data_IF_472622413439
#
_entry.id   IF_472622413439
#
_cell.length_a   1.000
_cell.length_b   1.000
_cell.length_c   1.000
_cell.angle_alpha   90.00
_cell.angle_beta   90.00
_cell.angle_gamma   90.00
#
_symmetry.space_group_name_H-M   'P 1'
#
loop_
_entity.id
_entity.type
_entity.pdbx_description
1 polymer ?
#
# COMPACT_ATOMS: atom_id res chain seq x y z
N UNK A 1 19.88 7.06 -31.10
CA UNK A 1 19.34 7.55 -29.69
C UNK A 1 20.54 6.45 -28.59
N UNK A 2 20.91 6.79 -27.69
CA UNK A 2 22.25 6.61 -27.18
C UNK A 2 22.04 5.35 -26.53
N UNK A 3 22.86 4.28 -25.84
CA UNK A 3 22.60 2.99 -25.39
C UNK A 3 21.71 3.35 -23.73
N UNK A 4 21.82 4.37 -23.12
CA UNK A 4 21.44 5.15 -22.12
C UNK A 4 19.79 5.26 -22.14
N UNK A 5 19.59 5.88 -23.51
CA UNK A 5 18.17 6.35 -23.53
C UNK A 5 17.33 5.17 -23.93
N UNK A 6 18.14 4.08 -24.59
CA UNK A 6 17.28 2.55 -24.91
C UNK A 6 17.21 1.80 -23.93
N UNK A 7 17.61 2.31 -22.64
CA UNK A 7 18.36 1.86 -21.24
C UNK A 7 16.73 1.53 -19.95
N UNK A 8 16.71 3.10 -20.27
CA UNK A 8 15.73 4.16 -19.83
C UNK A 8 14.78 3.85 -20.29
N UNK A 9 14.02 4.01 -21.30
CA UNK A 9 13.00 3.77 -21.89
C UNK A 9 12.39 2.14 -21.82
N UNK A 10 13.40 0.99 -22.30
CA UNK A 10 13.27 -0.29 -21.52
C UNK A 10 12.59 -0.28 -20.38
N UNK A 11 13.43 -0.25 -19.59
CA UNK A 11 13.07 0.07 -17.97
C UNK A 11 11.71 0.53 -17.70
N UNK A 12 11.36 2.14 -18.39
CA UNK A 12 10.60 2.70 -17.98
C UNK A 12 9.44 1.70 -18.72
N UNK A 13 9.05 1.03 -20.02
CA UNK A 13 8.44 0.29 -20.69
C UNK A 13 8.30 -1.02 -19.39
N UNK A 14 8.59 -2.09 -19.07
CA UNK A 14 9.18 -2.85 -18.14
C UNK A 14 8.08 -2.63 -16.60
N UNK A 15 8.53 -1.16 -16.50
CA UNK A 15 7.98 -1.24 -15.06
C UNK A 15 6.30 -0.85 -14.87
N UNK A 16 6.02 0.11 -16.37
CA UNK A 16 4.81 0.29 -16.49
C UNK A 16 4.01 -1.28 -16.78
N UNK A 17 4.67 -1.86 -17.31
CA UNK A 17 3.89 -3.86 -17.35
C UNK A 17 4.15 -4.23 -16.58
N UNK A 18 5.13 -4.45 -15.43
CA UNK A 18 5.10 -4.71 -14.21
C UNK A 18 3.95 -4.51 -13.15
N UNK A 19 3.82 -3.32 -13.57
CA UNK A 19 2.86 -2.62 -12.52
C UNK A 19 1.02 -2.88 -12.95
N UNK A 20 0.84 -2.96 -14.31
CA UNK A 20 -0.34 -3.54 -14.89
C UNK A 20 -0.53 -5.10 -14.02
N UNK A 21 0.53 -5.79 -14.63
CA UNK A 21 0.43 -7.02 -14.38
C UNK A 21 0.24 -7.40 -12.82
N UNK A 22 0.62 -6.91 -12.18
CA UNK A 22 0.52 -7.03 -10.71
C UNK A 22 -0.58 -6.46 -10.14
N UNK A 23 -1.48 -5.33 -10.70
CA UNK A 23 -3.22 -5.03 -10.66
C UNK A 23 -4.14 -6.34 -11.06
N UNK A 24 -3.65 -6.82 -12.31
CA UNK A 24 -4.54 -7.86 -13.14
C UNK A 24 -4.72 -8.93 -12.37
N UNK A 25 -3.64 -9.50 -11.49
CA UNK A 25 -3.36 -10.64 -11.09
C UNK A 25 -3.84 -10.78 -9.61
N UNK A 26 -3.54 -9.22 -9.58
CA UNK A 26 -3.73 -8.91 -7.92
C UNK A 26 -5.72 -9.27 -7.65
N UNK A 27 -6.12 -8.65 -9.01
CA UNK A 27 -7.97 -8.93 -8.96
C UNK A 27 -7.98 -10.17 -9.53
N UNK A 28 -7.54 -10.92 -10.11
CA UNK A 28 -8.22 -12.06 -10.53
C UNK A 28 -7.69 -13.17 -9.07
N UNK A 29 -7.04 -12.93 -8.66
CA UNK A 29 -6.65 -13.96 -6.97
C UNK A 29 -7.52 -13.42 -5.92
N UNK A 30 -8.40 -12.35 -6.01
CA UNK A 30 -9.05 -11.80 -5.00
C UNK A 30 -10.31 -12.36 -5.57
N UNK A 31 -10.86 -12.57 -6.90
CA UNK A 31 -12.24 -12.82 -7.29
C UNK A 31 -11.96 -14.76 -7.61
N UNK A 32 -11.15 -14.85 -7.42
CA UNK A 32 -10.79 -16.80 -7.31
C UNK A 32 -10.89 -17.11 -6.14
N UNK A 33 -11.04 -16.12 -5.00
CA UNK A 33 -11.42 -16.62 -3.77
C UNK A 33 -9.90 -16.97 -2.99
N UNK A 34 -8.53 -16.48 -3.55
CA UNK A 34 -7.10 -17.27 -2.95
C UNK A 34 -6.97 -16.60 -2.38
N UNK A 35 -7.08 -15.50 -2.06
CA UNK A 35 -6.52 -14.53 -0.87
C UNK A 35 -7.98 -14.05 -0.30
N UNK A 36 -7.84 -13.64 0.96
CA UNK A 36 -9.26 -12.73 1.71
C UNK A 36 -9.09 -11.34 1.60
N UNK A 37 -10.43 -10.35 0.64
CA UNK A 37 -10.26 -9.16 0.57
C UNK A 37 -9.41 -8.72 2.10
N UNK A 38 -9.77 -9.13 3.03
CA UNK A 38 -9.56 -8.36 4.28
C UNK A 38 -8.13 -8.23 4.18
N UNK A 39 -7.23 -9.20 4.22
CA UNK A 39 -6.02 -9.32 4.48
C UNK A 39 -5.25 -8.56 3.23
N UNK A 40 -6.07 -7.78 1.92
CA UNK A 40 -5.40 -7.55 1.25
C UNK A 40 -5.87 -5.93 1.57
N UNK A 41 -6.89 -6.03 2.16
CA UNK A 41 -7.04 -4.53 2.39
C UNK A 41 -6.04 -3.87 2.94
N UNK A 42 -5.58 -5.01 4.14
CA UNK A 42 -4.57 -4.53 5.55
C UNK A 42 -3.41 -4.40 4.68
N UNK A 43 -3.39 -4.90 4.06
CA UNK A 43 -1.57 -4.70 2.99
C UNK A 43 -1.30 -3.47 2.41
N UNK A 44 -2.70 -3.13 1.81
CA UNK A 44 -3.14 -2.07 0.71
C UNK A 44 -3.07 -0.77 1.71
N UNK A 45 -3.17 -0.82 3.03
CA UNK A 45 -3.50 0.50 3.77
C UNK A 45 -2.68 0.99 3.56
N UNK A 46 -1.18 0.97 3.86
CA UNK A 46 -0.46 2.38 3.69
C UNK A 46 -0.34 3.30 2.51
N UNK A 47 -0.69 2.63 0.99
CA UNK A 47 -0.92 2.69 0.08
C UNK A 47 -2.12 3.83 0.15
N UNK A 48 -3.40 3.10 0.26
CA UNK A 48 -4.19 3.77 0.72
C UNK A 48 -3.83 4.96 1.35
N UNK A 49 -3.64 5.15 2.53
CA UNK A 49 -3.31 6.13 3.40
C UNK A 49 -1.76 7.47 2.90
N UNK A 50 -1.13 6.94 2.11
CA UNK A 50 -0.15 7.80 1.24
C UNK A 50 -1.14 8.17 0.07
N UNK A 51 -1.63 7.75 -0.56
CA UNK A 51 -2.50 8.20 -1.87
C UNK A 51 -3.70 9.13 -1.55
N UNK A 52 -4.40 8.54 -0.43
CA UNK A 52 -4.50 10.46 0.22
C UNK A 52 -4.11 11.16 0.46
N UNK A 53 -3.17 11.24 1.60
CA UNK A 53 -2.45 12.29 2.06
C UNK A 53 -1.53 13.01 1.05
N UNK A 54 -1.24 12.16 -0.20
CA UNK A 54 -0.57 12.77 -1.30
C UNK A 54 -1.71 13.61 -1.85
N UNK A 55 -2.86 13.04 -2.64
CA UNK A 55 -3.65 13.57 -3.46
C UNK A 55 -4.32 14.91 -2.75
N UNK A 56 -4.02 15.31 -1.21
CA UNK A 56 -4.40 16.42 -0.32
C UNK A 56 -3.70 17.28 -0.32
N UNK A 57 -2.12 17.07 0.06
CA UNK A 57 -0.45 17.68 0.15
C UNK A 57 -0.13 18.19 -1.17
N UNK A 58 -0.20 17.36 -2.31
CA UNK A 58 0.82 17.38 -3.31
C UNK A 58 2.32 17.24 -3.17
N UNK A 59 2.57 16.83 -1.69
CA UNK A 59 4.38 16.97 -1.54
C UNK A 59 4.44 15.67 -0.79
N UNK A 60 5.71 14.39 -1.47
CA UNK A 60 5.69 13.64 -1.16
C UNK A 60 6.30 13.24 -0.22
N UNK A 61 7.06 13.73 0.53
CA UNK A 61 7.79 14.30 1.79
C UNK A 61 6.75 13.97 3.08
N UNK A 62 6.11 15.15 2.98
CA UNK A 62 4.70 15.40 3.71
C UNK A 62 4.01 14.48 4.00
N UNK A 63 3.75 13.64 2.88
CA UNK A 63 2.72 12.40 2.57
C UNK A 63 3.49 11.51 3.35
N UNK A 64 4.80 11.36 2.63
CA UNK A 64 5.15 9.89 3.23
C UNK A 64 5.04 9.82 5.04
N UNK A 65 5.49 11.04 5.67
CA UNK A 65 5.90 11.31 7.26
C UNK A 65 4.29 11.36 7.42
N UNK A 66 3.39 11.81 7.09
CA UNK A 66 1.78 11.39 7.16
C UNK A 66 1.54 10.31 7.40
N UNK A 67 1.65 9.34 6.14
CA UNK A 67 1.52 7.89 6.18
C UNK A 67 2.03 7.34 7.62
N UNK A 68 3.17 7.53 7.83
CA UNK A 68 4.33 6.50 8.97
C UNK A 68 3.56 7.24 10.22
N UNK A 69 3.57 8.43 10.63
CA UNK A 69 2.76 8.67 11.50
C UNK A 69 1.06 8.21 12.16
N UNK A 70 0.41 8.19 10.86
CA UNK A 70 -0.36 7.44 10.47
C UNK A 70 -0.85 6.09 11.18
N UNK A 71 0.24 5.28 10.54
CA UNK A 71 0.25 3.90 10.56
C UNK A 71 0.90 3.54 12.24
N UNK A 72 1.87 4.25 12.75
CA UNK A 72 2.58 4.26 13.90
C UNK A 72 1.29 4.39 15.24
N UNK A 73 0.15 5.77 14.51
CA UNK A 73 -0.96 6.00 15.65
C UNK A 73 -1.74 4.55 15.67
N UNK A 74 -2.32 4.16 14.34
CA UNK A 74 -3.15 2.83 14.60
C UNK A 74 -2.58 1.73 14.91
N UNK A 75 -1.12 1.58 14.90
CA UNK A 75 -0.79 0.28 15.73
C UNK A 75 -1.02 0.55 17.52
N UNK A 76 -0.66 1.83 17.71
CA UNK A 76 -0.87 2.12 19.06
C UNK A 76 -2.33 1.92 19.98
N UNK A 77 -3.16 2.28 18.88
CA UNK A 77 -4.29 2.22 19.19
C UNK A 77 -4.91 0.74 19.23
N UNK A 78 -4.87 -0.22 18.05
CA UNK A 78 -5.07 -1.85 18.08
C UNK A 78 -3.93 -2.63 19.25
N UNK A 79 -3.47 -2.49 19.70
CA UNK A 79 -2.65 -2.87 20.96
C UNK A 79 -2.94 -2.57 21.70
N UNK A 80 -3.24 -1.36 22.07
CA UNK A 80 -4.43 -0.75 23.56
C UNK A 80 -5.59 -1.48 23.45
N UNK A 81 -6.40 -1.31 22.13
CA UNK A 81 -7.91 -2.15 22.61
C UNK A 81 -7.71 -3.86 22.45
N UNK A 82 -6.83 -4.57 21.63
CA UNK A 82 -6.13 -5.75 22.00
C UNK A 82 -5.89 -5.95 23.63
N UNK A 83 -5.46 -5.17 24.60
CA UNK A 83 -4.89 -5.65 25.45
C UNK A 83 -6.29 -5.87 26.26
N UNK A 84 -7.30 -4.45 26.13
CA UNK A 84 -8.38 -4.31 27.12
C UNK A 84 -8.81 -5.19 26.85
N UNK A 85 -9.28 -5.52 25.36
CA UNK A 85 -10.10 -6.98 25.16
C UNK A 85 -9.73 -8.25 25.83
N UNK A 86 -8.52 -8.39 25.91
CA UNK A 86 -7.82 -9.85 26.99
C UNK A 86 -7.84 -9.87 27.69
N UNK A 87 -7.29 -8.51 28.55
CA UNK A 87 -7.71 -8.48 30.39
C UNK A 87 -9.14 -8.53 30.65
N UNK A 88 -9.89 -8.31 29.39
CA UNK A 88 -11.57 -7.88 30.55
C UNK A 88 -12.44 -9.45 29.77
N UNK A 89 -11.80 -10.61 28.85
CA UNK A 89 -12.07 -11.53 28.69
C UNK A 89 -13.46 -11.69 28.34
N UNK A 90 -13.93 -10.97 27.41
CA UNK A 90 -14.98 -10.98 25.83
C UNK A 90 -14.46 -11.05 24.95
#
# INVERSE_FOLDING_TARGET
MSIQEIALTGSLVLLGLALLLIVIFGIKNVVSGKHELTKILVVMSPFVVFGITFGVTGQTTESALTTLLVLIGAMVLMIFFGGVRSSFKF
#
